data_IF_030376421217
#
_entry.id   IF_030376421217
#
_cell.length_a   1.000
_cell.length_b   1.000
_cell.length_c   1.000
_cell.angle_alpha   90.00
_cell.angle_beta   90.00
_cell.angle_gamma   90.00
#
_symmetry.space_group_name_H-M   'P 1'
#
loop_
_entity.id
_entity.type
_entity.pdbx_description
1 polymer ?
#
# COMPACT_ATOMS: atom_id res chain seq x y z
N UNK A 1 25.01 -3.46 38.96
CA UNK A 1 24.71 -2.43 37.92
C UNK A 1 23.08 -2.84 37.63
N UNK A 2 22.01 -2.35 38.39
CA UNK A 2 20.90 -2.25 37.85
C UNK A 2 20.82 -1.98 35.85
N UNK A 3 20.35 -3.21 34.72
CA UNK A 3 20.27 -3.06 33.81
C UNK A 3 19.29 -2.23 33.12
N UNK A 4 19.43 -0.68 32.88
CA UNK A 4 18.49 -0.26 32.57
C UNK A 4 17.64 -0.68 31.70
N UNK A 5 16.06 -0.74 31.89
CA UNK A 5 15.42 -1.49 30.91
C UNK A 5 14.88 -0.76 29.89
N UNK A 6 15.65 -1.48 28.50
CA UNK A 6 15.23 -0.94 27.55
C UNK A 6 13.61 -0.62 27.40
N UNK A 7 13.42 0.74 26.83
CA UNK A 7 11.90 0.99 26.48
C UNK A 7 12.37 0.82 24.92
N UNK A 8 11.38 0.18 23.43
CA UNK A 8 11.32 -0.18 22.54
C UNK A 8 10.64 0.79 22.23
N UNK A 9 10.28 1.29 20.93
CA UNK A 9 9.82 1.79 20.07
C UNK A 9 8.05 0.81 20.10
N UNK A 10 8.44 -0.05 19.15
CA UNK A 10 7.44 -0.45 18.61
C UNK A 10 8.08 -2.01 18.59
N UNK A 11 7.22 -3.14 19.23
CA UNK A 11 7.73 -4.46 19.15
C UNK A 11 6.65 -5.58 18.61
N UNK A 12 6.37 -6.58 18.05
CA UNK A 12 5.33 -7.22 17.64
C UNK A 12 5.04 -7.60 19.20
N UNK A 13 3.60 -7.86 19.05
CA UNK A 13 2.70 -8.49 20.63
C UNK A 13 2.16 -9.97 19.56
N UNK A 14 2.56 -11.16 20.49
CA UNK A 14 2.04 -12.01 19.78
C UNK A 14 0.46 -12.79 20.69
N UNK A 15 -0.88 -13.50 20.07
CA UNK A 15 -1.54 -13.04 20.84
C UNK A 15 -2.00 -15.31 20.97
N UNK A 16 -0.38 -16.10 19.92
CA UNK A 16 -0.73 -16.89 20.38
C UNK A 16 -1.35 -17.88 19.03
N UNK A 17 -1.82 -17.69 18.48
CA UNK A 17 -2.79 -18.03 17.15
C UNK A 17 -1.65 -18.05 15.96
N UNK A 18 -0.69 -17.35 15.94
CA UNK A 18 0.22 -16.89 15.18
C UNK A 18 1.18 -18.26 14.92
N UNK A 19 1.24 -18.84 16.00
CA UNK A 19 2.28 -19.98 16.53
C UNK A 19 1.11 -21.25 15.65
N UNK A 20 0.07 -21.45 15.84
CA UNK A 20 -0.54 -22.29 15.12
C UNK A 20 -0.50 -22.66 14.09
N UNK A 21 -1.44 -21.53 13.29
CA UNK A 21 -0.73 -20.73 11.71
C UNK A 21 0.42 -21.27 10.93
N UNK A 22 0.86 -20.99 12.02
CA UNK A 22 2.47 -21.55 11.46
C UNK A 22 2.64 -22.95 11.42
N UNK A 23 2.05 -23.85 12.53
CA UNK A 23 2.22 -25.06 12.54
C UNK A 23 1.11 -26.10 11.29
N UNK A 24 -0.26 -25.10 11.48
CA UNK A 24 -0.91 -25.82 10.12
C UNK A 24 -0.25 -26.09 8.51
N UNK A 25 0.63 -24.68 8.83
CA UNK A 25 1.68 -24.48 7.01
C UNK A 25 2.77 -25.88 7.28
N UNK A 26 3.14 -25.63 8.13
CA UNK A 26 4.38 -27.30 8.13
C UNK A 26 3.65 -28.80 7.79
N UNK A 27 2.24 -28.77 8.77
CA UNK A 27 1.70 -30.19 9.27
C UNK A 27 0.91 -30.50 7.61
N UNK A 28 0.12 -29.36 7.29
CA UNK A 28 0.02 -29.64 5.25
C UNK A 28 0.99 -29.72 4.51
N UNK A 29 2.25 -29.64 4.83
CA UNK A 29 3.56 -29.38 3.84
C UNK A 29 2.97 -28.21 2.42
N UNK A 30 1.99 -27.05 2.84
CA UNK A 30 1.70 -26.02 2.14
C UNK A 30 3.02 -24.98 2.40
N UNK A 31 4.07 -25.33 2.52
CA UNK A 31 5.36 -23.55 2.67
C UNK A 31 5.35 -23.41 0.84
N UNK A 32 4.01 -22.71 0.53
CA UNK A 32 4.73 -21.93 -0.84
C UNK A 32 4.08 -20.64 -0.71
N UNK A 33 4.66 -19.28 -1.43
CA UNK A 33 4.53 -18.17 -0.96
C UNK A 33 2.68 -17.76 -1.09
N UNK A 34 2.03 -18.71 -2.09
CA UNK A 34 0.44 -18.59 -1.82
C UNK A 34 -0.15 -19.75 -1.58
N UNK A 35 -1.60 -19.84 -1.11
CA UNK A 35 -1.90 -20.86 -0.13
C UNK A 35 -3.39 -20.41 0.57
N UNK A 36 -3.94 -21.45 1.26
CA UNK A 36 -5.15 -20.79 2.18
C UNK A 36 -5.05 -20.50 2.92
N UNK A 37 -4.23 -20.04 4.04
CA UNK A 37 -3.58 -18.70 4.50
C UNK A 37 -3.45 -17.33 3.84
N UNK A 38 -2.94 -17.19 2.75
CA UNK A 38 -3.10 -16.50 2.53
C UNK A 38 -4.70 -15.32 1.86
N UNK A 39 -4.88 -16.71 0.95
CA UNK A 39 -6.81 -16.22 0.78
C UNK A 39 -7.33 -15.81 1.63
N UNK A 40 -7.33 -16.68 2.88
CA UNK A 40 -8.05 -16.29 3.50
C UNK A 40 -7.51 -14.60 4.45
N UNK A 41 -6.38 -14.56 4.56
CA UNK A 41 -5.78 -13.65 5.43
C UNK A 41 -6.59 -11.99 4.21
N UNK A 42 -6.39 -12.14 2.89
CA UNK A 42 -6.68 -11.46 1.91
C UNK A 42 -7.94 -11.16 1.86
N UNK A 43 -8.91 -12.10 2.00
CA UNK A 43 -10.55 -12.00 2.10
C UNK A 43 -11.00 -10.97 3.31
N UNK A 44 -10.16 -11.60 4.67
CA UNK A 44 -10.59 -10.93 6.25
C UNK A 44 -10.28 -9.33 6.16
N UNK A 45 -9.45 -9.43 5.54
CA UNK A 45 -8.44 -7.89 5.47
C UNK A 45 -9.25 -7.05 4.21
N UNK A 46 -9.28 -7.61 3.33
CA UNK A 46 -10.62 -6.73 2.51
C UNK A 46 -11.90 -6.48 2.94
N UNK A 47 -12.60 -8.09 3.93
CA UNK A 47 -14.09 -7.63 4.28
C UNK A 47 -13.83 -6.03 5.66
N UNK A 48 -12.33 -6.76 6.22
CA UNK A 48 -12.70 -5.95 7.55
C UNK A 48 -12.45 -4.18 6.95
N UNK A 49 -11.60 -4.32 5.98
CA UNK A 49 -11.31 -2.49 5.78
C UNK A 49 -12.65 -2.28 4.93
N UNK A 50 -13.57 -2.84 4.18
CA UNK A 50 -14.44 -2.53 3.47
C UNK A 50 -14.29 -2.21 1.69
N UNK A 51 -13.47 -2.85 1.56
CA UNK A 51 -12.85 -2.98 0.09
C UNK A 51 -13.02 -4.23 -0.56
N UNK A 52 -13.43 -4.74 -1.84
CA UNK A 52 -13.91 -5.73 -2.87
C UNK A 52 -12.97 -6.68 -2.83
N UNK A 53 -11.26 -6.19 -3.31
CA UNK A 53 -10.25 -7.39 -3.37
C UNK A 53 -8.97 -6.75 -2.56
N UNK A 54 -7.98 -7.57 -2.58
CA UNK A 54 -6.55 -7.72 -1.81
C UNK A 54 -5.94 -8.68 -2.35
N UNK A 55 -4.88 -8.12 -2.50
CA UNK A 55 -3.57 -9.56 -3.22
C UNK A 55 -2.49 -9.25 -1.91
N UNK A 56 -2.22 -10.37 -1.60
CA UNK A 56 -1.28 -10.18 -0.57
C UNK A 56 0.39 -10.09 -1.08
N UNK A 57 1.52 -9.41 -0.68
CA UNK A 57 2.36 -9.37 -1.28
C UNK A 57 3.72 -8.76 -0.79
N UNK A 58 4.94 -9.33 -1.11
CA UNK A 58 6.28 -10.18 -0.05
C UNK A 58 6.39 -8.48 0.67
N UNK A 59 6.42 -7.13 0.55
CA UNK A 59 6.19 -5.93 1.56
C UNK A 59 5.37 -4.87 1.15
N UNK A 60 5.11 -3.83 1.81
CA UNK A 60 4.31 -2.30 1.20
C UNK A 60 4.88 -1.99 0.55
N UNK A 61 6.38 -1.99 0.23
CA UNK A 61 7.49 -1.55 -1.04
C UNK A 61 6.47 -2.25 -2.18
N UNK A 62 6.09 -3.27 -1.89
CA UNK A 62 5.84 -4.34 -3.42
C UNK A 62 4.67 -3.69 -3.67
N UNK A 63 3.65 -3.35 -2.27
CA UNK A 63 1.97 -3.18 -3.11
C UNK A 63 2.08 -1.81 -3.54
N UNK A 64 2.35 -0.89 -3.41
CA UNK A 64 3.61 0.35 -3.79
C UNK A 64 3.71 0.25 -5.71
N UNK A 65 4.59 -0.55 -5.37
CA UNK A 65 5.05 -0.53 -6.78
C UNK A 65 4.09 -0.94 -7.75
N UNK A 66 3.41 -2.05 -7.32
CA UNK A 66 2.95 -2.54 -8.33
C UNK A 66 1.26 -1.69 -8.10
N UNK A 67 1.09 -0.50 -7.25
CA UNK A 67 0.05 0.22 -7.51
C UNK A 67 0.42 1.30 -8.44
N UNK A 68 1.59 1.80 -8.31
CA UNK A 68 2.21 3.14 -9.71
C UNK A 68 2.55 2.42 -10.87
N UNK A 69 2.36 1.17 -10.63
CA UNK A 69 2.89 0.13 -12.24
C UNK A 69 1.24 0.20 -12.94
N UNK A 70 0.16 -0.10 -12.19
CA UNK A 70 -1.13 -0.27 -12.39
C UNK A 70 -1.88 1.16 -12.64
N UNK A 71 -1.35 2.09 -12.13
CA UNK A 71 -1.82 3.29 -12.33
C UNK A 71 -1.11 4.21 -13.78
N UNK A 72 -0.49 2.93 -13.96
CA UNK A 72 0.45 3.17 -15.72
C UNK A 72 1.36 3.88 -15.77
N UNK A 73 2.30 4.59 -14.97
CA UNK A 73 3.48 4.84 -14.66
C UNK A 73 4.13 4.45 -15.70
N UNK A 74 4.80 6.05 -16.77
CA UNK A 74 5.82 5.39 -17.31
C UNK A 74 6.97 6.20 -17.36
N UNK A 75 8.40 5.59 -17.78
CA UNK A 75 9.52 6.52 -17.65
C UNK A 75 9.09 8.14 -18.44
N UNK A 76 9.59 9.16 -17.54
CA UNK A 76 8.84 10.65 -17.75
C UNK A 76 7.71 10.87 -17.43
N UNK A 77 7.18 10.43 -16.71
CA UNK A 77 5.76 10.37 -16.01
C UNK A 77 6.27 10.93 -14.55
N UNK A 78 4.89 12.54 -14.67
CA UNK A 78 5.01 12.90 -13.67
C UNK A 78 4.09 12.16 -12.02
N UNK A 79 4.98 12.44 -10.89
CA UNK A 79 3.88 11.52 -10.49
C UNK A 79 4.34 12.20 -8.45
N UNK A 80 2.91 13.03 -8.22
CA UNK A 80 3.07 13.66 -7.00
C UNK A 80 2.89 12.48 -6.13
N UNK A 81 3.94 12.67 -4.70
CA UNK A 81 4.21 12.43 -3.31
C UNK A 81 3.94 13.29 -2.08
N UNK A 82 3.57 12.62 -1.13
CA UNK A 82 4.25 13.30 0.29
C UNK A 82 5.34 13.62 0.40
N UNK A 83 5.66 15.03 0.64
CA UNK A 83 6.96 15.02 0.84
C UNK A 83 7.63 14.44 2.37
N UNK A 84 6.83 14.67 3.61
CA UNK A 84 7.43 13.96 4.74
C UNK A 84 6.81 12.72 4.62
N UNK A 85 7.66 11.53 4.36
CA UNK A 85 7.12 9.89 4.47
C UNK A 85 8.28 9.27 4.55
N UNK A 86 8.31 7.76 4.37
CA UNK A 86 8.99 6.75 4.90
C UNK A 86 9.75 6.96 2.85
N UNK A 87 10.80 6.06 2.55
CA UNK A 87 11.19 6.26 1.21
C UNK A 87 10.71 5.39 0.44
N UNK A 88 9.68 4.44 1.06
CA UNK A 88 9.43 3.61 0.04
C UNK A 88 7.96 3.87 -0.80
N UNK A 89 7.20 5.17 -0.26
CA UNK A 89 6.41 5.92 -1.15
C UNK A 89 6.50 6.20 -2.57
N UNK A 90 8.02 6.25 -2.53
CA UNK A 90 8.58 7.42 -3.33
C UNK A 90 8.96 6.29 -4.22
N UNK A 91 9.75 6.36 -3.89
CA UNK A 91 10.52 4.72 -4.37
C UNK A 91 10.73 4.16 -5.61
N UNK A 92 9.48 3.76 -5.97
CA UNK A 92 8.59 2.97 -6.72
C UNK A 92 8.43 3.66 -7.76
N UNK A 93 8.19 4.77 -7.88
CA UNK A 93 7.84 6.23 -9.18
C UNK A 93 9.57 5.54 -9.66
N UNK A 94 10.53 5.52 -8.90
CA UNK A 94 11.81 6.26 -9.35
C UNK A 94 11.92 4.37 -10.37
N UNK A 95 11.55 3.29 -10.18
CA UNK A 95 11.56 1.58 -10.60
C UNK A 95 10.74 1.45 -11.77
N UNK A 96 10.04 2.44 -12.05
CA UNK A 96 9.08 2.94 -13.49
C UNK A 96 9.23 4.01 -14.31
N UNK A 97 10.59 4.51 -13.43
CA UNK A 97 11.30 5.74 -14.36
C UNK A 97 10.38 6.71 -14.08
N UNK A 98 9.43 6.99 -13.43
CA UNK A 98 9.08 8.49 -13.10
C UNK A 98 9.32 9.55 -12.68
N UNK A 99 9.04 10.84 -12.76
CA UNK A 99 9.50 11.82 -11.87
C UNK A 99 8.85 12.43 -11.23
N UNK A 100 9.94 12.21 -9.68
CA UNK A 100 9.14 12.26 -8.62
C UNK A 100 8.72 14.00 -8.01
N UNK A 101 7.42 14.78 -7.98
CA UNK A 101 7.61 16.09 -7.22
C UNK A 101 6.81 15.74 -6.30
N UNK A 102 7.72 16.26 -5.07
CA UNK A 102 7.32 16.46 -3.45
C UNK A 102 6.38 17.56 -3.39
N UNK A 103 5.26 17.04 -2.46
CA UNK A 103 3.95 17.63 -2.29
C UNK A 103 4.31 18.44 -0.71
N UNK A 104 4.35 19.59 -0.25
CA UNK A 104 4.24 19.79 1.07
C UNK A 104 2.97 19.35 1.59
N UNK A 105 3.85 19.35 3.09
CA UNK A 105 2.68 18.64 4.36
C UNK A 105 1.80 20.43 4.93
N UNK A 106 1.18 19.14 5.85
CA UNK A 106 0.13 20.09 6.61
C UNK A 106 0.71 20.32 8.01
N UNK A 107 0.92 21.69 8.99
CA UNK A 107 1.10 22.25 9.90
C UNK A 107 0.75 21.09 11.07
N UNK A 108 -0.14 20.82 11.19
CA UNK A 108 -1.30 19.88 12.05
C UNK A 108 -0.93 18.85 12.03
N UNK A 109 -1.18 18.39 10.81
CA UNK A 109 -1.72 16.36 10.44
C UNK A 109 -0.32 15.85 10.03
N UNK A 110 0.69 16.60 9.54
CA UNK A 110 1.55 16.24 8.75
C UNK A 110 1.59 15.67 7.37
N UNK A 111 0.57 15.61 6.77
CA UNK A 111 0.17 14.80 5.97
C UNK A 111 -0.38 15.76 4.50
N UNK A 112 0.00 15.22 3.58
CA UNK A 112 -0.03 15.96 2.08
C UNK A 112 -1.47 17.37 2.22
N UNK A 113 -0.49 18.34 2.40
CA UNK A 113 -1.58 19.34 2.26
C UNK A 113 -2.21 19.78 0.85
N UNK A 114 -3.71 19.67 1.18
CA UNK A 114 -4.89 19.91 0.00
C UNK A 114 -4.32 21.14 -1.20
N UNK A 115 -3.82 22.26 -0.99
CA UNK A 115 -3.54 23.51 -1.27
C UNK A 115 -2.66 23.74 -1.86
N UNK A 116 -1.44 22.68 -1.38
CA UNK A 116 0.13 22.61 -2.21
C UNK A 116 -0.34 21.73 -3.60
N UNK A 117 -1.21 20.52 -3.05
CA UNK A 117 -1.68 19.91 -4.34
C UNK A 117 -2.13 20.43 -5.45
N UNK A 118 -3.26 21.06 -5.26
CA UNK A 118 -3.89 21.95 -6.26
C UNK A 118 -2.87 22.94 -7.11
N UNK A 119 -1.95 23.88 -6.63
CA UNK A 119 -0.73 24.41 -6.93
C UNK A 119 0.28 23.96 -7.51
N UNK A 120 0.24 22.54 -7.31
CA UNK A 120 1.13 21.37 -8.09
C UNK A 120 0.95 21.04 -9.24
N UNK A 121 -0.70 20.79 -9.28
CA UNK A 121 -1.32 20.69 -10.56
C UNK A 121 -1.45 22.05 -12.01
N UNK A 122 -1.18 22.71 -10.85
CA UNK A 122 -1.20 23.97 -11.45
C UNK A 122 0.16 24.38 -12.26
N UNK A 123 1.26 23.77 -11.83
CA UNK A 123 2.37 23.88 -12.33
C UNK A 123 2.64 22.59 -13.47
N UNK A 124 2.35 21.20 -13.14
CA UNK A 124 2.57 19.78 -13.58
C UNK A 124 1.01 19.39 -13.92
N UNK A 125 -0.25 19.70 -14.64
CA UNK A 125 -1.36 19.28 -15.25
C UNK A 125 -1.48 18.15 -15.45
N UNK A 126 -0.56 17.67 -16.37
CA UNK A 126 -0.49 16.18 -16.86
C UNK A 126 -0.05 14.90 -15.67
N UNK A 127 0.11 14.99 -14.54
CA UNK A 127 0.33 14.27 -13.37
C UNK A 127 -0.20 13.40 -13.23
N UNK A 128 0.31 12.06 -13.85
CA UNK A 128 0.20 10.88 -13.70
C UNK A 128 -0.84 10.16 -12.70
N UNK A 129 -0.05 10.07 -11.27
CA UNK A 129 -0.62 9.52 -10.03
C UNK A 129 -0.28 10.89 -9.24
N UNK A 130 -1.07 10.25 -7.68
CA UNK A 130 -0.68 11.21 -6.66
C UNK A 130 -0.67 9.74 -5.50
N UNK A 131 0.39 9.93 -4.94
CA UNK A 131 0.94 9.09 -4.18
C UNK A 131 0.22 9.40 -2.34
N UNK A 132 -0.63 9.82 -1.59
CA UNK A 132 -0.84 10.31 -0.49
C UNK A 132 -0.45 9.28 1.05
N UNK A 133 -0.45 9.52 1.59
CA UNK A 133 0.20 8.99 2.94
C UNK A 133 -0.71 9.28 4.15
N UNK A 134 -1.10 8.66 4.87
CA UNK A 134 -2.01 8.33 6.05
C UNK A 134 -0.39 8.19 7.46
N UNK A 135 0.47 9.14 7.65
CA UNK A 135 1.51 9.21 8.29
C UNK A 135 1.06 8.96 9.87
N UNK A 136 1.55 8.10 10.89
CA UNK A 136 1.33 7.78 11.88
C UNK A 136 0.11 7.31 12.54
N UNK A 137 -0.68 6.43 11.60
CA UNK A 137 -2.18 6.46 11.47
C UNK A 137 -3.32 7.49 11.88
N UNK A 138 -2.70 8.72 11.50
CA UNK A 138 -3.31 9.75 11.27
C UNK A 138 -3.74 10.35 9.48
N UNK A 139 -5.49 10.26 9.78
CA UNK A 139 -5.81 10.31 8.08
C UNK A 139 -5.19 11.40 7.64
N UNK A 140 -5.16 11.33 6.02
CA UNK A 140 -4.99 12.91 5.79
C UNK A 140 -5.91 13.38 5.30
N UNK A 141 -6.52 14.82 4.70
CA UNK A 141 -7.38 15.03 4.18
C UNK A 141 -8.11 14.87 2.86
N UNK A 142 -8.39 13.51 3.03
CA UNK A 142 -8.68 12.45 2.02
C UNK A 142 -10.05 12.54 0.95
N UNK A 143 -10.59 13.14 1.83
CA UNK A 143 -12.17 13.89 0.49
C UNK A 143 -11.54 14.74 -0.03
N UNK A 144 -10.43 16.12 0.05
CA UNK A 144 -10.06 17.15 -0.29
C UNK A 144 -9.39 16.20 -1.56
N UNK A 145 -8.39 15.58 -1.16
CA UNK A 145 -7.34 14.83 -2.03
C UNK A 145 -7.69 14.39 -3.01
N UNK A 146 -8.66 13.43 -2.67
CA UNK A 146 -9.28 12.79 -3.68
C UNK A 146 -10.61 13.56 -4.79
N UNK A 147 -11.17 14.68 -4.09
CA UNK A 147 -11.65 15.48 -5.59
C UNK A 147 -10.85 16.38 -6.00
N UNK A 148 -9.50 16.47 -5.47
CA UNK A 148 -8.45 17.39 -6.36
C UNK A 148 -8.26 16.33 -7.02
N UNK A 149 -7.72 15.23 -6.93
CA UNK A 149 -7.62 14.11 -8.08
C UNK A 149 -8.48 14.03 -9.05
N UNK A 150 -9.46 13.38 -8.56
CA UNK A 150 -10.79 13.41 -9.21
C UNK A 150 -11.00 14.45 -10.58
N UNK A 151 -10.85 15.94 -10.49
CA UNK A 151 -11.06 16.95 -11.10
C UNK A 151 -10.11 17.42 -11.87
N UNK A 152 -8.80 16.51 -11.88
CA UNK A 152 -7.87 16.35 -12.72
C UNK A 152 -7.56 15.15 -13.15
N UNK A 153 -8.50 14.36 -13.26
CA UNK A 153 -8.37 13.13 -13.60
C UNK A 153 -6.94 11.79 -13.59
N UNK A 154 -6.37 12.34 -12.28
CA UNK A 154 -5.19 11.94 -11.77
C UNK A 154 -5.49 10.70 -10.79
N UNK A 155 -4.94 9.71 -10.99
CA UNK A 155 -4.76 8.01 -10.23
C UNK A 155 -4.55 8.10 -8.80
N UNK A 156 -5.30 8.34 -7.58
CA UNK A 156 -4.70 8.52 -6.09
C UNK A 156 -4.46 7.17 -5.97
N UNK A 157 -3.28 6.85 -5.38
CA UNK A 157 -2.68 5.76 -4.38
C UNK A 157 -2.76 6.53 -3.17
N UNK A 158 -3.08 5.60 -1.97
CA UNK A 158 -3.33 5.52 -0.63
C UNK A 158 -2.23 4.58 -0.05
N UNK A 159 -1.50 5.40 0.46
CA UNK A 159 -0.13 4.54 1.37
C UNK A 159 -0.86 4.16 2.64
N UNK A 160 -1.45 3.35 3.28
CA UNK A 160 -1.97 3.41 4.28
C UNK A 160 -0.89 2.73 5.44
N UNK A 161 -0.12 2.17 5.09
CA UNK A 161 1.02 1.15 5.83
C UNK A 161 1.62 1.43 7.15
N UNK A 162 0.63 2.60 7.49
CA UNK A 162 0.68 3.36 9.22
C UNK A 162 -0.31 4.00 9.75
N UNK A 163 -1.56 3.42 8.98
CA UNK A 163 -2.60 3.46 9.51
C UNK A 163 -3.70 2.63 8.91
N UNK A 164 -3.58 1.35 9.45
CA UNK A 164 -4.61 -0.09 9.44
C UNK A 164 -5.62 0.35 10.71
N UNK A 165 -6.67 -0.23 10.46
CA UNK A 165 -7.60 0.46 11.58
C UNK A 165 -7.98 2.23 11.95
N UNK A 166 -7.24 2.98 11.33
CA UNK A 166 -7.67 3.91 11.10
C UNK A 166 -9.06 4.54 10.57
N UNK A 167 -9.90 5.65 10.88
CA UNK A 167 -11.05 5.56 9.97
C UNK A 167 -11.15 7.34 9.63
N UNK A 168 -11.45 7.68 8.23
CA UNK A 168 -11.96 9.02 8.13
C UNK A 168 -13.57 9.42 7.44
N UNK A 169 -14.14 10.27 8.51
CA UNK A 169 -15.55 10.15 7.85
C UNK A 169 -16.31 8.74 8.26
N UNK A 170 -16.09 8.05 8.91
CA UNK A 170 -16.41 6.41 9.17
C UNK A 170 -16.12 5.20 7.74
N UNK A 171 -14.95 6.13 6.87
CA UNK A 171 -14.66 4.89 6.40
C UNK A 171 -12.69 4.70 6.36
N UNK A 172 -12.72 3.52 6.57
CA UNK A 172 -11.32 2.76 7.01
C UNK A 172 -10.39 3.61 5.73
N UNK A 173 -8.93 3.69 6.33
CA UNK A 173 -7.94 4.13 5.58
C UNK A 173 -7.20 3.05 4.70
N UNK A 174 -6.72 2.97 3.20
CA UNK A 174 -6.38 2.41 2.30
C UNK A 174 -7.59 2.44 1.43
N UNK A 175 -9.11 2.85 1.50
CA UNK A 175 -9.77 2.78 0.82
C UNK A 175 -10.31 3.60 0.17
N UNK A 176 -9.55 4.72 0.05
CA UNK A 176 -10.10 6.61 -0.87
C UNK A 176 -9.77 6.69 -1.98
N UNK A 177 -8.19 5.85 -1.83
CA UNK A 177 -7.63 5.70 -3.50
C UNK A 177 -8.19 4.71 -4.64
N UNK A 178 -7.74 4.80 -5.38
CA UNK A 178 -8.14 3.88 -6.75
C UNK A 178 -7.43 2.41 -6.46
N UNK A 179 -6.15 2.49 -5.65
CA UNK A 179 -5.50 1.66 -5.13
C UNK A 179 -5.17 2.09 -3.73
N UNK A 180 -5.12 1.25 -2.27
CA UNK A 180 -4.59 0.89 -1.66
C UNK A 180 -3.46 0.11 -1.15
N UNK A 181 -2.70 0.87 0.07
CA UNK A 181 -2.01 -0.16 0.74
C UNK A 181 -1.74 -0.86 1.82
N UNK A 182 -1.17 -1.85 2.19
CA UNK A 182 -1.13 -1.65 3.52
C UNK A 182 0.67 -2.44 3.52
N UNK A 183 0.87 -2.79 4.72
CA UNK A 183 2.54 -2.86 5.50
C UNK A 183 2.03 -3.69 6.53
N UNK A 184 3.03 -4.95 6.61
CA UNK A 184 2.84 -5.67 7.72
C UNK A 184 4.16 -6.13 8.31
N UNK A 185 5.12 -4.79 8.51
CA UNK A 185 6.88 -5.43 8.90
C UNK A 185 6.19 -5.40 10.03
N UNK A 186 7.55 -5.71 10.59
CA UNK A 186 7.71 -5.99 12.12
C UNK A 186 7.49 -4.45 13.23
N UNK A 187 7.16 -3.86 12.47
CA UNK A 187 7.07 -2.57 13.58
C UNK A 187 5.42 -1.92 13.38
N UNK A 188 4.28 -3.04 12.24
CA UNK A 188 3.28 -2.15 12.49
C UNK A 188 2.63 -2.96 13.33
N UNK A 189 1.08 -2.15 13.07
CA UNK A 189 0.22 -2.35 13.79
C UNK A 189 -0.36 -4.01 13.98
N UNK A 190 -0.22 -4.59 12.93
CA UNK A 190 0.00 -6.13 12.79
C UNK A 190 1.17 -6.64 11.93
N UNK A 191 1.63 -7.78 12.21
CA UNK A 191 3.07 -8.32 11.43
C UNK A 191 3.19 -9.31 11.01
N UNK A 192 3.80 -9.89 9.64
CA UNK A 192 3.99 -11.02 9.27
C UNK A 192 5.23 -11.82 9.36
N UNK A 193 6.02 -10.40 10.13
CA UNK A 193 7.30 -9.89 9.86
C UNK A 193 7.79 -9.37 8.75
N UNK A 194 7.18 -9.87 7.47
CA UNK A 194 7.72 -8.73 6.25
C UNK A 194 6.51 -9.57 5.52
N UNK A 195 5.69 -8.17 4.94
CA UNK A 195 4.44 -8.53 3.60
C UNK A 195 3.77 -6.98 3.80
N UNK A 196 3.31 -7.02 2.66
CA UNK A 196 2.17 -5.36 2.19
C UNK A 196 0.94 -6.46 1.66
N UNK A 197 -0.14 -5.53 1.73
CA UNK A 197 -1.29 -6.22 0.91
C UNK A 197 -1.64 -4.86 -0.39
N UNK A 198 -2.24 -5.16 -1.12
CA UNK A 198 -2.72 -4.15 -2.42
C UNK A 198 -4.05 -3.90 -2.32
N UNK A 199 -4.79 -3.17 -2.29
CA UNK A 199 -6.40 -3.19 -2.07
C UNK A 199 -6.62 -2.29 -2.94
N UNK A 200 -8.33 -2.77 -3.86
CA UNK A 200 -8.77 -1.79 -4.83
C UNK A 200 -10.35 -2.46 -4.90
N UNK A 201 -10.95 -1.73 -5.11
CA UNK A 201 -12.09 -2.38 -5.83
C UNK A 201 -12.55 -2.71 -7.36
N UNK A 202 -11.14 -2.17 -7.73
CA UNK A 202 -11.17 -3.41 -9.39
C UNK A 202 -10.06 -5.11 -9.20
N UNK A 203 -11.17 -5.68 -9.23
CA UNK A 203 -10.64 -7.28 -9.02
C UNK A 203 -9.72 -7.38 -10.51
N UNK A 204 -9.67 -6.93 -11.76
CA UNK A 204 -8.56 -7.05 -12.82
C UNK A 204 -7.65 -6.54 -12.46
N UNK A 205 -7.63 -5.28 -11.67
CA UNK A 205 -6.24 -4.79 -11.23
C UNK A 205 -5.35 -5.49 -10.44
N UNK A 206 -6.08 -5.94 -8.74
CA UNK A 206 -5.48 -7.10 -8.14
C UNK A 206 -5.45 -8.11 -9.12
N UNK A 207 -5.94 -9.16 -9.61
CA UNK A 207 -5.61 -9.97 -10.68
C UNK A 207 -4.21 -9.97 -11.56
N UNK A 208 -4.09 -8.56 -12.01
CA UNK A 208 -2.61 -8.25 -12.89
C UNK A 208 -1.94 -8.11 -11.81
N UNK A 209 -1.95 -7.27 -10.97
CA UNK A 209 -0.98 -7.13 -9.38
C UNK A 209 -0.56 -9.24 -9.40
N UNK A 210 -1.01 -9.83 -8.74
CA UNK A 210 -0.81 -11.20 -8.44
C UNK A 210 0.05 -11.58 -9.86
N UNK A 211 -0.38 -11.52 -10.47
CA UNK A 211 0.11 -12.27 -12.07
C UNK A 211 1.77 -11.59 -12.61
N UNK A 212 1.85 -10.18 -11.73
CA UNK A 212 3.13 -9.66 -12.01
C UNK A 212 4.32 -10.18 -10.58
N UNK A 213 3.19 -10.47 -9.27
CA UNK A 213 3.83 -10.33 -8.06
C UNK A 213 4.40 -12.50 -8.65
N UNK A 214 3.97 -12.99 -9.29
CA UNK A 214 4.11 -14.38 -9.60
C UNK A 214 4.63 -14.69 -11.23
N UNK A 215 5.79 -13.55 -11.45
CA UNK A 215 6.44 -13.54 -11.82
C UNK A 215 5.69 -13.63 -13.13
N UNK A 216 4.70 -13.13 -13.56
CA UNK A 216 4.43 -12.59 -14.67
C UNK A 216 3.77 -13.88 -15.52
N UNK A 217 3.37 -15.79 -15.37
CA UNK A 217 3.77 -16.53 -15.54
C UNK A 217 2.14 -16.60 -16.01
N UNK A 218 1.86 -17.19 -17.68
CA UNK A 218 1.06 -17.08 -18.15
C UNK A 218 0.18 -18.12 -17.69
N UNK A 219 -1.14 -18.71 -17.89
CA UNK A 219 -2.26 -19.46 -17.67
C UNK A 219 -1.58 -21.00 -18.31
N UNK A 220 -1.00 -21.14 -19.15
CA UNK A 220 -0.15 -22.47 -19.95
C UNK A 220 0.34 -23.40 -19.58
N UNK A 221 0.15 -24.53 -19.56
CA UNK A 221 0.77 -25.83 -19.28
C UNK A 221 2.56 -25.94 -18.97
N UNK A 222 3.01 -24.68 -19.78
CA UNK A 222 4.44 -24.36 -19.88
C UNK A 222 4.87 -23.59 -19.54
N UNK A 223 6.09 -23.23 -19.40
CA UNK A 223 6.73 -21.99 -18.71
C UNK A 223 6.45 -21.16 -20.28
N UNK A 224 5.63 -19.87 -19.79
CA UNK A 224 5.92 -19.08 -20.72
C UNK A 224 5.05 -17.48 -19.94
N UNK A 225 5.55 -16.31 -20.27
CA UNK A 225 5.87 -15.44 -20.33
C UNK A 225 5.74 -14.03 -21.13
N UNK A 226 4.43 -13.23 -21.49
CA UNK A 226 4.95 -12.54 -22.11
C UNK A 226 4.73 -11.01 -21.90
N UNK A 227 5.07 -11.14 -20.42
CA UNK A 227 5.58 -9.87 -19.83
C UNK A 227 6.38 -9.82 -19.03
#
# INVERSE_FOLDING_TARGET
MSRKKRIFLSTPTMHGDEQRFIQEAFDSNWIAPLGPNVDAFEHEIAEYVGVKHAAALASGTAAIHLAVKLAGVKPGDVVFCSDLTFAATVNPVSYEGGVQVLIDSESDTWNMNPRALEKAFEKYPDCKCVIVVNLYGTPARLDEIRAICDAHGAVMIEDAAESLSSTYKGKQTGTFGHYGILSFNGNKLITTSGGGMLLSDDGEAIKKARFWATQARDPFPWYQHSE
#
